data_IF_775794849037
#
_entry.id   IF_775794849037
#
_cell.length_a   1.000
_cell.length_b   1.000
_cell.length_c   1.000
_cell.angle_alpha   90.00
_cell.angle_beta   90.00
_cell.angle_gamma   90.00
#
_symmetry.space_group_name_H-M   'P 1'
#
loop_
_entity.id
_entity.type
_entity.pdbx_description
1 polymer ?
#
# COMPACT_ATOMS: atom_id res chain seq x y z
N UNK A 1 -17.81 -20.78 -6.50
CA UNK A 1 -17.96 -19.16 -6.30
C UNK A 1 -17.45 -18.93 -7.73
N UNK A 2 -17.09 -17.53 -7.76
CA UNK A 2 -16.22 -16.67 -9.15
C UNK A 2 -17.71 -16.49 -10.31
N UNK A 3 -18.61 -17.23 -10.25
CA UNK A 3 -19.88 -17.16 -11.35
C UNK A 3 -20.84 -16.03 -10.91
N UNK A 4 -21.85 -15.72 -11.45
CA UNK A 4 -23.04 -14.82 -11.42
C UNK A 4 -23.97 -14.85 -12.44
N UNK A 5 -25.46 -14.26 -12.27
CA UNK A 5 -25.76 -13.89 -13.32
C UNK A 5 -26.78 -12.67 -13.65
N UNK A 6 -26.48 -12.27 -14.66
CA UNK A 6 -27.64 -10.73 -14.77
C UNK A 6 -28.78 -11.04 -15.01
N UNK A 7 -29.82 -9.78 -14.77
CA UNK A 7 -31.22 -9.99 -15.00
C UNK A 7 -32.01 -10.66 -16.09
N UNK A 8 -31.06 -10.86 -17.05
CA UNK A 8 -31.77 -11.89 -18.32
C UNK A 8 -31.34 -13.22 -18.31
N UNK A 9 -30.86 -13.48 -16.98
CA UNK A 9 -29.79 -15.26 -17.36
C UNK A 9 -29.19 -15.32 -18.14
N UNK A 10 -28.29 -14.17 -18.41
CA UNK A 10 -26.73 -14.33 -18.71
C UNK A 10 -25.84 -14.65 -17.45
N UNK A 11 -25.03 -15.87 -17.49
CA UNK A 11 -23.92 -15.93 -16.78
C UNK A 11 -22.97 -15.01 -17.06
N UNK A 12 -22.39 -14.62 -15.80
CA UNK A 12 -21.09 -13.67 -15.91
C UNK A 12 -20.46 -14.39 -14.83
N UNK A 13 -18.70 -13.10 -15.22
CA UNK A 13 -17.70 -13.63 -13.88
C UNK A 13 -17.84 -12.12 -12.37
N UNK A 14 -16.83 -12.59 -11.68
CA UNK A 14 -17.47 -11.36 -10.70
C UNK A 14 -15.58 -11.01 -10.71
N UNK A 15 -14.50 -11.04 -11.94
CA UNK A 15 -13.40 -10.66 -11.78
C UNK A 15 -12.42 -11.28 -10.82
N UNK A 16 -10.97 -10.51 -10.52
CA UNK A 16 -10.08 -11.37 -9.57
C UNK A 16 -10.89 -11.59 -8.68
N UNK A 17 -10.68 -12.46 -7.62
CA UNK A 17 -10.95 -12.95 -6.08
C UNK A 17 -12.65 -13.04 -6.00
N UNK A 18 -13.16 -13.45 -7.51
CA UNK A 18 -14.42 -13.44 -7.71
C UNK A 18 -14.95 -14.63 -6.36
N UNK A 19 -14.45 -15.57 -6.40
CA UNK A 19 -14.48 -16.88 -5.37
C UNK A 19 -14.76 -16.26 -3.62
N UNK A 20 -13.61 -15.51 -3.18
CA UNK A 20 -14.01 -14.89 -2.44
C UNK A 20 -14.84 -13.98 -1.73
N UNK A 21 -15.33 -13.18 -3.32
CA UNK A 21 -16.23 -12.35 -3.13
C UNK A 21 -17.86 -12.96 -2.95
N UNK A 22 -17.18 -14.20 -3.56
CA UNK A 22 -19.29 -15.30 -3.64
C UNK A 22 -19.32 -15.62 -2.27
N UNK A 23 -18.27 -15.86 -1.69
CA UNK A 23 -18.14 -16.49 0.25
C UNK A 23 -18.30 -15.02 0.52
N UNK A 24 -18.01 -14.01 0.42
CA UNK A 24 -18.17 -12.80 1.23
C UNK A 24 -20.09 -12.83 0.79
N UNK A 25 -20.53 -12.17 -0.33
CA UNK A 25 -21.70 -12.35 -0.40
C UNK A 25 -22.77 -13.02 0.13
N UNK A 26 -22.54 -14.39 -0.30
CA UNK A 26 -23.04 -15.91 1.00
C UNK A 26 -23.57 -15.29 2.26
N UNK A 27 -22.30 -15.26 2.80
CA UNK A 27 -22.34 -14.76 4.11
C UNK A 27 -23.12 -13.66 4.83
N UNK A 28 -23.30 -12.55 3.87
CA UNK A 28 -23.79 -11.54 4.00
C UNK A 28 -25.44 -11.60 3.87
N UNK A 29 -25.68 -12.41 3.29
CA UNK A 29 -26.92 -13.25 2.35
C UNK A 29 -27.80 -14.03 3.27
N UNK A 30 -26.71 -14.65 4.50
CA UNK A 30 -27.44 -15.92 5.10
C UNK A 30 -27.37 -14.91 6.74
N UNK A 31 -26.78 -13.70 7.10
CA UNK A 31 -25.96 -13.24 8.70
C UNK A 31 -25.12 -14.27 9.03
N UNK A 32 -24.27 -14.29 8.36
CA UNK A 32 -22.99 -15.52 9.09
C UNK A 32 -22.43 -14.85 10.28
N UNK A 33 -22.51 -15.29 10.88
CA UNK A 33 -21.38 -15.14 12.00
C UNK A 33 -20.33 -15.26 11.64
N UNK A 34 -19.39 -15.89 11.14
CA UNK A 34 -18.05 -15.29 10.54
C UNK A 34 -17.65 -16.09 8.62
N UNK A 35 -16.76 -15.59 8.65
CA UNK A 35 -16.25 -16.12 7.23
C UNK A 35 -15.30 -16.97 7.05
N UNK A 36 -14.72 -18.06 6.51
CA UNK A 36 -13.29 -18.50 6.65
C UNK A 36 -12.73 -18.66 5.45
N UNK A 37 -11.74 -17.95 4.94
CA UNK A 37 -10.69 -17.87 3.25
C UNK A 37 -10.01 -18.82 3.75
N UNK A 38 -10.07 -19.91 3.18
CA UNK A 38 -8.83 -20.82 3.20
C UNK A 38 -7.98 -21.10 2.02
N UNK A 39 -6.60 -20.61 2.00
CA UNK A 39 -5.92 -20.42 1.17
C UNK A 39 -4.69 -21.19 1.32
N UNK A 40 -3.48 -21.70 0.57
CA UNK A 40 -2.20 -21.93 0.73
C UNK A 40 -1.13 -21.45 1.41
N UNK A 41 -1.62 -20.24 2.49
CA UNK A 41 -0.82 -19.52 3.29
C UNK A 41 -1.19 -19.40 4.30
N UNK A 42 -0.57 -19.42 5.82
CA UNK A 42 -0.75 -19.53 7.63
C UNK A 42 -2.33 -18.55 7.58
N UNK A 43 -1.90 -17.25 6.97
CA UNK A 43 -2.52 -15.99 7.11
C UNK A 43 -1.49 -14.83 6.32
N UNK A 44 -2.11 -13.70 6.99
CA UNK A 44 -1.37 -12.36 6.91
C UNK A 44 0.45 -12.53 7.67
N UNK A 45 1.04 -12.44 7.00
CA UNK A 45 2.29 -12.49 7.64
C UNK A 45 3.10 -10.78 8.16
N UNK A 46 3.61 -11.15 8.97
CA UNK A 46 4.68 -9.88 9.34
C UNK A 46 5.12 -8.90 8.41
N UNK A 47 6.04 -10.10 7.72
CA UNK A 47 6.77 -9.29 6.01
C UNK A 47 6.54 -10.65 5.27
N UNK A 48 7.08 -10.65 3.74
CA UNK A 48 7.06 -11.35 2.85
C UNK A 48 8.00 -12.86 3.52
N UNK A 49 7.46 -14.16 3.53
CA UNK A 49 8.30 -15.11 3.88
C UNK A 49 9.42 -15.43 3.33
N UNK A 50 9.34 -15.10 2.13
CA UNK A 50 10.54 -15.55 0.80
C UNK A 50 11.98 -14.41 0.86
N UNK A 51 11.15 -13.16 1.75
CA UNK A 51 12.45 -12.38 2.42
C UNK A 51 12.85 -12.09 3.19
N UNK A 52 11.86 -12.36 4.43
CA UNK A 52 12.54 -12.30 5.69
C UNK A 52 11.20 -13.65 6.56
N UNK A 53 13.10 -14.67 6.45
CA UNK A 53 12.63 -15.95 6.62
C UNK A 53 11.90 -16.42 8.22
N UNK A 54 11.67 -14.96 9.70
CA UNK A 54 11.71 -15.23 10.52
C UNK A 54 10.48 -14.30 10.58
N UNK A 55 9.51 -14.05 9.55
CA UNK A 55 8.24 -13.57 8.91
C UNK A 55 7.14 -14.90 10.16
N UNK A 56 6.14 -14.09 10.96
CA UNK A 56 5.38 -14.52 10.94
C UNK A 56 4.24 -14.49 11.18
N UNK A 57 3.27 -15.67 11.29
CA UNK A 57 1.35 -15.20 10.99
C UNK A 57 1.44 -13.98 12.38
N UNK A 58 0.35 -12.95 11.80
CA UNK A 58 -0.07 -11.67 12.53
C UNK A 58 -1.77 -12.88 13.11
N UNK A 59 -2.34 -12.47 14.28
CA UNK A 59 -2.98 -13.51 14.84
C UNK A 59 -4.13 -12.41 14.80
N UNK A 60 -4.32 -11.04 14.67
CA UNK A 60 -5.66 -10.14 14.68
C UNK A 60 -5.18 -8.91 13.71
N UNK A 61 -5.79 -8.66 12.56
CA UNK A 61 -5.86 -7.03 11.89
C UNK A 61 -7.27 -6.89 11.71
N UNK A 62 -7.28 -5.53 11.44
CA UNK A 62 -8.59 -4.61 11.41
C UNK A 62 -8.39 -4.58 9.68
N UNK A 63 -9.81 -4.50 9.05
CA UNK A 63 -10.00 -4.28 7.93
C UNK A 63 -8.71 -3.63 7.50
N UNK A 64 -8.72 -2.00 8.03
CA UNK A 64 -7.84 -1.08 7.61
C UNK A 64 -6.63 -1.74 7.16
N UNK A 65 -5.99 -1.93 8.23
CA UNK A 65 -4.31 -2.89 8.41
C UNK A 65 -4.16 -3.62 7.08
N UNK A 66 -5.42 -4.84 7.13
CA UNK A 66 -5.00 -5.39 5.96
C UNK A 66 -5.83 -5.15 4.44
N UNK A 67 -6.12 -4.02 4.00
CA UNK A 67 -6.56 -3.18 3.28
C UNK A 67 -5.07 -2.24 2.95
N UNK A 68 -4.35 -1.56 3.83
CA UNK A 68 -2.94 -1.43 3.54
C UNK A 68 -2.09 -2.15 2.48
N UNK A 69 -2.07 -3.54 3.75
CA UNK A 69 -1.19 -4.28 3.59
C UNK A 69 -1.28 -5.17 1.77
N UNK A 70 -2.64 -4.99 1.31
CA UNK A 70 -2.89 -5.58 0.26
C UNK A 70 -2.65 -4.59 -0.77
N UNK A 71 -2.82 -3.74 -0.18
CA UNK A 71 -2.35 -2.04 -1.42
C UNK A 71 -1.19 -2.14 -1.76
N UNK A 72 -0.03 -2.27 -0.69
CA UNK A 72 1.26 -2.65 -0.72
C UNK A 72 1.85 -4.05 -0.92
N UNK A 73 1.56 -4.43 -1.33
CA UNK A 73 2.41 -5.53 -2.28
C UNK A 73 1.85 -7.20 -1.04
N UNK A 74 0.79 -7.42 -0.17
CA UNK A 74 0.79 -8.37 0.35
C UNK A 74 -0.42 -8.86 -0.17
N UNK A 75 -0.10 -10.21 -0.60
CA UNK A 75 -0.85 -11.27 -1.82
C UNK A 75 -1.67 -11.78 -1.09
N UNK A 76 -2.93 -11.69 -0.13
CA UNK A 76 -3.63 -12.28 0.86
C UNK A 76 -5.12 -12.53 0.57
N UNK A 77 -5.26 -11.17 0.46
CA UNK A 77 -6.99 -10.83 0.28
C UNK A 77 -7.08 -9.39 -0.60
N UNK A 78 -8.27 -9.55 -1.69
CA UNK A 78 -8.44 -8.01 -1.82
C UNK A 78 -9.17 -7.31 -1.68
N UNK A 79 -9.26 -5.79 -0.88
CA UNK A 79 -10.44 -5.17 -0.29
C UNK A 79 -11.48 -5.30 -0.77
N UNK A 80 -11.96 -5.48 -2.44
CA UNK A 80 -12.83 -5.09 -2.86
C UNK A 80 -13.81 -6.59 -2.99
N UNK A 81 -13.13 -7.77 -2.23
CA UNK A 81 -13.71 -9.32 -2.34
C UNK A 81 -14.26 -9.49 -1.08
N UNK A 82 -13.96 -8.24 0.20
CA UNK A 82 -14.07 -9.05 1.63
C UNK A 82 -15.10 -7.89 2.27
N UNK A 83 -15.15 -6.86 1.37
CA UNK A 83 -16.23 -5.60 1.58
C UNK A 83 -17.59 -5.93 2.31
N UNK A 84 -18.36 -6.68 1.50
CA UNK A 84 -19.50 -7.08 2.20
C UNK A 84 -20.00 -7.86 3.33
N UNK A 85 -18.33 -8.27 3.90
CA UNK A 85 -18.46 -9.27 4.86
C UNK A 85 -18.09 -8.03 6.29
N UNK A 86 -17.13 -6.98 5.53
CA UNK A 86 -16.97 -6.12 6.65
C UNK A 86 -18.26 -5.13 7.20
N UNK A 87 -18.42 -4.83 5.90
CA UNK A 87 -20.08 -3.73 6.07
C UNK A 87 -21.05 -4.43 6.90
N UNK A 88 -20.95 -5.43 6.94
CA UNK A 88 -22.49 -6.41 7.51
C UNK A 88 -21.86 -6.58 9.32
N UNK A 89 -20.39 -6.24 9.11
CA UNK A 89 -19.69 -6.26 10.64
C UNK A 89 -19.43 -8.25 10.94
N UNK A 90 -19.32 -8.79 9.71
CA UNK A 90 -19.20 -10.29 10.02
C UNK A 90 -18.20 -10.62 10.45
N UNK A 91 -17.33 -11.34 11.26
CA UNK A 91 -16.00 -12.02 11.73
C UNK A 91 -15.05 -12.51 10.06
N UNK A 92 -13.96 -12.20 10.38
CA UNK A 92 -13.22 -12.78 8.62
C UNK A 92 -12.10 -13.53 9.39
N UNK A 93 -11.76 -14.43 9.02
CA UNK A 93 -10.89 -15.78 9.12
C UNK A 93 -9.82 -16.00 7.77
N UNK A 94 -8.39 -15.99 7.55
CA UNK A 94 -7.67 -16.32 6.99
C UNK A 94 -6.63 -17.56 7.36
N UNK A 95 -6.59 -18.94 6.63
CA UNK A 95 -5.95 -19.68 7.01
C UNK A 95 -5.87 -21.04 5.86
N UNK A 96 -4.93 -21.63 6.37
CA UNK A 96 -4.26 -22.60 5.20
C UNK A 96 -4.87 -24.14 5.45
N UNK A 97 -4.94 -24.30 4.09
CA UNK A 97 -5.16 -25.71 3.80
C UNK A 97 -4.14 -26.99 3.87
N UNK A 98 -3.14 -26.77 3.71
CA UNK A 98 -1.72 -27.21 4.10
C UNK A 98 -1.84 -26.95 5.38
N UNK A 99 -1.81 -26.45 5.87
CA UNK A 99 -1.22 -26.33 7.48
C UNK A 99 -2.46 -26.18 8.63
N UNK A 100 -3.82 -26.60 8.35
CA UNK A 100 -4.98 -26.80 9.43
C UNK A 100 -4.94 -26.41 10.97
N UNK A 101 -3.59 -26.78 11.29
CA UNK A 101 -2.87 -26.24 12.67
C UNK A 101 -2.53 -24.92 13.53
N UNK A 102 -2.29 -24.40 12.01
CA UNK A 102 -1.93 -23.06 12.54
C UNK A 102 -3.40 -22.11 12.53
N UNK A 103 -3.60 -21.07 13.87
CA UNK A 103 -4.55 -20.46 14.15
C UNK A 103 -5.21 -19.55 12.63
N UNK A 104 -4.37 -19.17 12.13
CA UNK A 104 -4.16 -17.94 11.09
C UNK A 104 -4.51 -16.45 11.28
N UNK A 105 -5.41 -15.96 11.19
CA UNK A 105 -5.39 -14.39 11.18
C UNK A 105 -6.85 -14.16 11.60
N UNK A 106 -7.29 -14.01 12.27
CA UNK A 106 -8.58 -13.14 12.17
C UNK A 106 -8.78 -11.45 11.79
N UNK A 107 -9.27 -11.14 10.84
CA UNK A 107 -9.80 -10.11 10.87
C UNK A 107 -10.72 -9.05 10.96
N UNK A 108 -11.23 -8.14 12.06
CA UNK A 108 -12.35 -7.60 12.36
C UNK A 108 -12.59 -5.88 11.67
N UNK A 109 -13.48 -5.30 11.68
CA UNK A 109 -13.91 -4.21 11.53
C UNK A 109 -13.25 -3.15 12.30
N UNK A 110 -12.98 -3.18 13.78
CA UNK A 110 -12.05 -2.26 14.52
C UNK A 110 -11.36 -2.87 15.53
N UNK A 111 -10.40 -2.84 15.59
CA UNK A 111 -9.88 -3.41 16.77
C UNK A 111 -9.55 -2.63 18.10
N UNK A 112 -9.36 -3.45 19.11
CA UNK A 112 -9.37 -2.77 20.75
C UNK A 112 -8.41 -1.79 20.81
N UNK A 113 -8.42 -0.57 21.06
CA UNK A 113 -7.31 0.29 21.47
C UNK A 113 -5.88 0.05 22.06
N UNK A 114 -6.31 -1.06 22.93
CA UNK A 114 -5.34 -1.38 23.51
C UNK A 114 -4.70 -2.18 23.36
N UNK A 115 -4.14 -2.34 22.09
CA UNK A 115 -2.99 -3.05 20.81
C UNK A 115 -2.64 -1.06 20.11
N UNK A 116 -2.72 -0.16 20.14
CA UNK A 116 -2.75 0.45 19.20
C UNK A 116 -0.89 0.83 19.86
N UNK A 117 -0.65 1.42 18.61
CA UNK A 117 1.03 1.87 18.58
C UNK A 117 2.10 0.92 18.36
N UNK A 118 1.57 -0.75 17.78
CA UNK A 118 2.36 -1.31 17.71
C UNK A 118 2.18 -1.50 16.41
N UNK A 119 3.59 -2.04 15.59
CA UNK A 119 4.03 -2.01 14.19
C UNK A 119 3.76 -3.78 13.80
N UNK A 120 2.74 -4.04 13.20
CA UNK A 120 2.63 -5.29 12.99
C UNK A 120 2.95 -5.43 11.58
N UNK A 121 3.39 -5.25 10.31
CA UNK A 121 4.08 -5.66 9.42
C UNK A 121 4.54 -4.85 8.47
N UNK A 122 5.26 -5.45 8.06
CA UNK A 122 5.91 -4.37 6.76
C UNK A 122 6.10 -4.77 5.59
N UNK A 123 5.42 -4.15 4.49
CA UNK A 123 5.53 -4.82 3.19
C UNK A 123 6.66 -3.78 2.04
N UNK A 124 6.62 -3.96 0.88
CA UNK A 124 7.47 -3.45 0.02
C UNK A 124 7.08 -3.29 -1.54
N UNK A 125 7.12 -2.90 -2.05
CA UNK A 125 6.94 -2.33 -3.62
C UNK A 125 8.01 -1.93 -4.44
N UNK A 126 8.61 -3.54 -5.13
CA UNK A 126 9.72 -2.58 -5.54
C UNK A 126 9.51 -2.34 -6.97
N UNK A 127 11.36 -1.61 -7.87
CA UNK A 127 10.88 -1.78 -9.02
C UNK A 127 9.73 0.25 -9.24
N UNK A 128 10.42 0.76 -8.58
CA UNK A 128 10.00 2.24 -8.84
C UNK A 128 10.97 3.01 -9.09
N UNK A 129 10.08 3.89 -9.59
CA UNK A 129 11.00 5.55 -10.01
C UNK A 129 9.98 6.60 -9.36
N UNK A 130 10.85 7.50 -8.64
CA UNK A 130 9.99 8.85 -8.18
C UNK A 130 10.43 10.04 -9.09
N UNK A 131 9.41 10.22 -9.30
CA UNK A 131 9.01 11.70 -10.90
C UNK A 131 8.56 12.61 -9.94
N UNK A 132 9.95 13.60 -9.76
CA UNK A 132 9.64 15.18 -9.50
C UNK A 132 9.54 16.05 -10.69
N UNK A 133 8.80 16.97 -10.44
CA UNK A 133 8.28 18.18 -11.14
C UNK A 133 8.32 19.01 -10.29
N UNK A 134 9.48 20.16 -10.52
CA UNK A 134 9.88 21.06 -10.11
C UNK A 134 10.14 22.36 -10.80
N UNK A 135 9.78 23.46 -9.72
CA UNK A 135 9.57 24.55 -10.63
C UNK A 135 9.56 25.83 -9.76
N UNK A 136 10.24 27.22 -9.15
CA UNK A 136 10.20 28.24 -8.36
C UNK A 136 8.83 28.93 -8.86
N UNK A 137 8.53 28.79 -10.32
CA UNK A 137 7.54 29.88 -11.21
C UNK A 137 5.99 29.12 -11.22
N UNK A 138 5.83 27.92 -11.08
CA UNK A 138 5.00 26.93 -10.23
C UNK A 138 4.07 27.50 -9.57
N UNK A 139 4.85 28.63 -8.72
CA UNK A 139 3.51 29.79 -7.66
C UNK A 139 3.01 30.65 -8.76
N UNK A 140 2.24 30.32 -9.44
CA UNK A 140 1.17 31.33 -10.16
C UNK A 140 0.46 30.35 -11.47
N UNK A 141 1.14 29.17 -11.63
CA UNK A 141 0.79 28.58 -12.52
C UNK A 141 -0.22 27.22 -12.16
N UNK A 142 -2.04 27.85 -12.47
CA UNK A 142 -3.05 27.43 -11.58
C UNK A 142 -3.20 25.74 -12.41
N UNK A 143 -3.83 24.25 -11.21
CA UNK A 143 -3.89 23.49 -11.66
C UNK A 143 -2.63 22.64 -12.38
N UNK A 144 -1.21 22.80 -11.83
CA UNK A 144 -0.47 21.67 -11.96
C UNK A 144 -0.32 20.72 -11.77
N UNK A 145 -0.86 20.19 -10.38
CA UNK A 145 -1.24 18.99 -9.55
C UNK A 145 -2.20 18.06 -10.75
N UNK A 146 -3.35 19.32 -11.18
CA UNK A 146 -4.38 18.22 -12.04
C UNK A 146 -3.37 18.08 -13.02
N UNK A 147 -3.13 19.25 -14.07
CA UNK A 147 -2.35 18.48 -15.07
C UNK A 147 -1.63 17.28 -15.17
N UNK A 148 -0.69 17.22 -14.03
CA UNK A 148 0.35 16.48 -13.79
C UNK A 148 -0.06 15.18 -14.28
N UNK A 149 -1.52 14.90 -12.95
CA UNK A 149 -2.63 13.70 -12.78
C UNK A 149 -3.31 13.29 -14.06
N UNK A 150 -3.38 14.23 -14.63
CA UNK A 150 -4.30 13.91 -15.95
C UNK A 150 -3.32 13.29 -16.97
N UNK A 151 -1.78 14.09 -17.11
CA UNK A 151 -1.23 13.18 -18.05
C UNK A 151 -0.46 12.14 -17.85
N UNK A 152 -0.49 11.72 -16.36
CA UNK A 152 -0.20 10.44 -15.90
C UNK A 152 -1.10 9.41 -16.05
N UNK A 153 -2.17 9.79 -15.90
CA UNK A 153 -3.57 8.70 -16.58
C UNK A 153 -3.37 8.58 -18.02
N UNK A 154 -3.17 9.48 -18.46
CA UNK A 154 -3.27 9.01 -20.25
C UNK A 154 -2.45 8.53 -20.66
N UNK A 155 -1.12 7.63 -20.01
CA UNK A 155 -0.29 6.47 -20.14
C UNK A 155 -0.73 5.58 -19.33
N UNK A 156 -1.69 5.47 -18.81
CA UNK A 156 -2.60 4.18 -18.16
C UNK A 156 -1.51 3.76 -16.81
N UNK A 157 -0.86 4.58 -16.30
CA UNK A 157 0.05 4.36 -15.54
C UNK A 157 -0.46 4.69 -14.28
N UNK A 158 -0.23 3.85 -12.91
CA UNK A 158 -0.79 4.04 -11.93
C UNK A 158 0.16 4.75 -11.24
N UNK A 159 -0.55 5.07 -9.98
CA UNK A 159 0.21 6.03 -8.99
C UNK A 159 0.52 5.18 -7.67
N UNK A 160 1.21 5.12 -6.94
CA UNK A 160 1.68 4.25 -5.69
C UNK A 160 1.94 5.39 -4.45
N UNK A 161 2.27 6.14 -4.76
CA UNK A 161 2.40 7.12 -3.69
C UNK A 161 2.80 8.50 -4.34
N UNK A 162 2.24 9.74 -3.83
CA UNK A 162 2.43 10.91 -4.02
C UNK A 162 3.31 11.46 -2.33
N UNK A 163 4.32 12.15 -2.82
CA UNK A 163 5.06 13.04 -1.55
C UNK A 163 5.57 14.80 -2.28
N UNK A 164 4.53 15.21 -1.22
CA UNK A 164 4.81 16.79 -1.73
C UNK A 164 5.26 17.75 -0.41
N UNK A 165 6.49 17.98 -0.81
CA UNK A 165 7.00 19.27 0.42
C UNK A 165 6.25 20.79 0.11
N UNK A 166 6.09 21.03 -0.92
CA UNK A 166 5.36 22.34 -1.65
C UNK A 166 4.36 22.08 -2.69
N UNK A 167 3.57 22.62 -2.16
CA UNK A 167 2.19 22.72 -3.34
C UNK A 167 2.27 23.26 -4.34
N UNK A 168 3.25 24.45 -4.41
CA UNK A 168 3.20 25.67 -5.08
C UNK A 168 4.81 25.12 -5.67
N UNK A 169 5.84 24.57 -5.44
CA UNK A 169 7.12 24.41 -5.84
C UNK A 169 7.60 23.32 -6.50
N UNK A 170 7.10 22.01 -5.67
CA UNK A 170 7.24 20.46 -6.47
C UNK A 170 6.18 19.47 -6.19
N UNK A 171 5.97 18.84 -7.30
CA UNK A 171 5.30 17.22 -6.94
C UNK A 171 6.31 16.11 -7.10
N UNK A 172 6.11 15.32 -5.90
CA UNK A 172 6.95 13.86 -6.58
C UNK A 172 5.71 12.91 -6.19
N UNK A 173 6.20 11.88 -6.99
CA UNK A 173 5.25 10.77 -6.96
C UNK A 173 5.92 9.39 -7.47
N UNK A 174 5.44 8.47 -7.20
CA UNK A 174 6.06 6.93 -7.57
C UNK A 174 5.41 6.27 -8.47
N UNK A 175 6.25 5.70 -9.56
CA UNK A 175 5.58 4.82 -10.88
C UNK A 175 6.26 3.89 -10.74
N UNK A 176 5.50 3.23 -11.31
CA UNK A 176 6.68 1.72 -12.15
C UNK A 176 7.48 2.04 -12.78
N UNK A 177 9.24 1.64 -12.37
CA UNK A 177 9.97 2.16 -13.47
C UNK A 177 10.00 1.58 -14.88
N UNK A 178 9.46 0.65 -15.62
CA UNK A 178 9.02 0.29 -16.77
C UNK A 178 7.95 1.23 -17.21
N UNK A 179 7.34 2.31 -16.59
CA UNK A 179 6.65 3.38 -17.32
C UNK A 179 7.32 4.48 -17.05
N UNK A 180 8.03 4.99 -15.97
CA UNK A 180 9.31 6.34 -15.96
C UNK A 180 9.11 7.33 -17.20
N UNK A 181 9.57 6.40 -18.04
CA UNK A 181 10.67 6.93 -19.77
C UNK A 181 8.98 7.85 -20.20
N UNK A 182 7.84 6.82 -20.09
CA UNK A 182 6.55 7.25 -21.00
C UNK A 182 5.63 8.50 -20.44
N UNK A 183 6.33 8.38 -18.86
CA UNK A 183 4.81 9.36 -18.07
C UNK A 183 5.84 10.68 -18.35
N UNK A 184 7.22 10.71 -18.02
CA UNK A 184 8.04 11.86 -18.24
C UNK A 184 7.78 12.55 -19.60
N UNK A 185 7.75 11.76 -20.90
CA UNK A 185 7.83 12.28 -22.00
C UNK A 185 6.42 12.52 -22.04
N UNK A 186 4.90 11.92 -21.35
CA UNK A 186 3.64 12.63 -21.11
C UNK A 186 3.65 14.36 -21.03
N UNK A 187 4.22 14.33 -19.47
CA UNK A 187 4.59 15.66 -18.58
C UNK A 187 5.14 16.80 -19.25
N UNK A 188 6.22 16.42 -20.24
CA UNK A 188 6.92 17.34 -20.80
C UNK A 188 6.43 18.25 -21.96
N UNK A 189 5.47 17.15 -23.01
CA UNK A 189 4.33 17.10 -23.63
C UNK A 189 3.29 18.25 -23.11
N UNK A 190 2.99 17.72 -21.58
CA UNK A 190 1.71 18.56 -21.08
C UNK A 190 2.43 19.95 -20.44
N UNK A 191 3.34 20.40 -20.33
CA UNK A 191 4.12 21.39 -19.80
C UNK A 191 5.31 21.73 -20.74
N UNK A 192 5.48 21.50 -21.88
CA UNK A 192 6.12 22.43 -23.08
C UNK A 192 6.46 23.76 -22.70
N UNK A 193 4.87 24.51 -22.75
CA UNK A 193 5.67 26.21 -22.24
C UNK A 193 5.50 26.58 -20.55
N UNK A 194 5.37 25.87 -20.12
CA UNK A 194 5.81 26.10 -18.95
C UNK A 194 7.39 26.12 -18.55
N UNK A 195 7.74 25.25 -19.32
CA UNK A 195 9.56 24.47 -19.58
C UNK A 195 9.99 25.79 -19.81
N UNK A 196 9.19 26.24 -21.52
CA UNK A 196 10.48 27.04 -22.03
C UNK A 196 10.21 28.10 -21.22
N UNK A 197 8.95 28.85 -20.62
CA UNK A 197 9.07 30.09 -20.17
C UNK A 197 9.23 30.01 -18.54
N UNK A 198 10.65 28.73 -18.23
CA UNK A 198 11.08 28.94 -16.68
C UNK A 198 9.88 28.91 -15.50
N UNK A 199 8.50 28.47 -16.10
CA UNK A 199 7.83 28.64 -14.61
C UNK A 199 7.83 26.77 -13.89
N UNK A 200 8.36 26.05 -14.49
CA UNK A 200 8.92 25.00 -14.61
C UNK A 200 10.26 24.38 -14.72
N UNK A 201 11.11 24.30 -13.94
CA UNK A 201 12.43 24.41 -14.32
C UNK A 201 12.38 23.27 -14.67
N UNK A 202 12.56 21.71 -14.05
CA UNK A 202 12.76 20.17 -14.73
C UNK A 202 11.64 19.43 -13.95
N UNK A 203 11.42 18.49 -15.03
CA UNK A 203 11.34 16.90 -14.86
C UNK A 203 11.75 16.49 -15.14
N UNK A 204 11.97 14.90 -13.60
CA UNK A 204 12.81 13.87 -14.16
C UNK A 204 12.48 13.02 -13.40
N UNK A 205 13.18 11.36 -13.30
CA UNK A 205 12.98 10.33 -12.59
C UNK A 205 14.38 10.33 -11.88
N UNK A 206 14.35 9.36 -10.25
CA UNK A 206 15.23 8.90 -10.24
C UNK A 206 15.47 7.48 -10.53
N UNK A 207 16.75 7.04 -10.12
CA UNK A 207 17.11 5.37 -10.26
C UNK A 207 15.76 5.07 -9.53
N UNK A 208 15.90 3.24 -9.92
CA UNK A 208 15.02 2.58 -9.14
C UNK A 208 15.17 2.92 -7.42
N UNK A 209 14.40 2.82 -7.23
CA UNK A 209 13.47 3.39 -5.42
C UNK A 209 12.56 2.03 -5.35
N UNK A 210 12.76 1.82 -3.96
CA UNK A 210 11.84 0.90 -2.96
C UNK A 210 10.51 1.70 -2.54
N UNK A 211 9.50 1.28 -2.55
CA UNK A 211 8.87 1.49 -1.77
C UNK A 211 8.35 0.94 -0.32
N UNK A 212 8.97 1.14 0.98
CA UNK A 212 8.79 0.07 2.14
C UNK A 212 7.96 1.16 3.15
N UNK A 213 6.36 0.15 3.35
CA UNK A 213 5.28 0.67 4.07
C UNK A 213 5.73 -0.25 5.46
N UNK A 214 5.29 0.42 6.54
CA UNK A 214 5.11 -0.07 7.62
C UNK A 214 3.50 0.08 7.94
N UNK A 215 3.28 -0.57 8.64
CA UNK A 215 1.62 -1.05 9.10
C UNK A 215 1.37 -1.48 10.37
N UNK A 216 0.38 -0.64 10.97
CA UNK A 216 -0.05 -1.07 12.34
C UNK A 216 -1.04 -0.05 13.08
N UNK A 217 -1.71 -1.01 14.13
CA UNK A 217 -3.01 0.28 14.39
C UNK A 217 -2.27 1.61 15.43
N UNK A 218 -2.73 2.43 15.13
CA UNK A 218 -2.84 3.83 16.13
C UNK A 218 -1.22 4.52 15.50
N UNK A 219 -0.71 4.39 14.52
CA UNK A 219 0.39 4.49 13.62
C UNK A 219 0.38 6.24 13.77
N UNK A 220 -1.14 7.17 13.26
CA UNK A 220 -0.80 8.86 13.31
C UNK A 220 -1.36 9.05 14.80
N UNK A 221 -1.86 8.61 16.13
CA UNK A 221 -2.27 8.83 16.60
C UNK A 221 -1.35 8.63 18.16
N UNK A 222 -0.25 8.16 18.12
CA UNK A 222 1.05 7.48 18.83
C UNK A 222 1.98 7.94 18.55
N UNK A 223 2.12 9.24 19.31
CA UNK A 223 3.77 9.83 19.41
C UNK A 223 5.15 8.77 19.43
N UNK A 224 6.00 9.27 18.56
CA UNK A 224 6.88 8.72 18.65
C UNK A 224 7.11 7.21 17.70
N UNK A 225 6.29 6.94 17.31
CA UNK A 225 6.65 5.59 16.24
C UNK A 225 7.27 5.86 14.89
N UNK A 226 6.85 7.45 14.31
CA UNK A 226 7.86 7.93 13.26
C UNK A 226 9.39 7.83 13.17
N UNK A 227 9.37 8.26 14.50
CA UNK A 227 10.59 8.58 15.25
C UNK A 227 11.77 7.19 15.28
N UNK A 228 11.35 5.92 15.72
CA UNK A 228 11.39 4.73 15.92
C UNK A 228 11.73 4.32 14.64
N UNK A 229 10.59 4.37 13.85
CA UNK A 229 10.68 3.77 12.28
C UNK A 229 11.88 4.66 11.66
N UNK A 230 12.28 5.63 11.65
CA UNK A 230 13.24 6.86 11.11
C UNK A 230 14.70 6.27 11.65
N UNK A 231 14.52 5.94 12.79
CA UNK A 231 15.77 5.53 13.67
C UNK A 231 16.35 4.21 13.41
N UNK A 232 16.03 3.31 12.94
CA UNK A 232 15.97 2.07 12.62
C UNK A 232 16.65 2.30 11.37
N UNK A 233 16.41 2.83 10.66
CA UNK A 233 16.76 2.56 9.10
C UNK A 233 18.28 3.55 9.34
N UNK A 234 18.18 4.90 9.99
CA UNK A 234 19.65 5.57 10.26
C UNK A 234 20.41 4.78 11.01
N UNK A 235 20.03 4.04 11.64
CA UNK A 235 20.77 2.60 12.11
C UNK A 235 21.60 1.90 11.66
N UNK A 236 20.77 1.62 10.32
CA UNK A 236 21.76 0.67 8.99
C UNK A 236 22.09 1.26 8.19
N UNK A 237 22.33 2.78 8.00
CA UNK A 237 22.95 3.77 7.53
C UNK A 237 22.17 3.63 5.75
N UNK A 238 20.49 3.19 6.10
CA UNK A 238 19.14 3.55 5.07
C UNK A 238 19.36 4.99 4.85
N UNK A 239 19.57 5.69 3.69
CA UNK A 239 18.88 6.87 3.54
C UNK A 239 17.61 6.66 2.91
N UNK A 240 16.44 7.73 3.20
CA UNK A 240 15.16 8.32 3.26
C UNK A 240 14.73 9.03 2.43
N UNK A 241 14.66 9.14 1.02
CA UNK A 241 14.32 10.11 -0.40
C UNK A 241 12.91 10.69 0.03
N UNK A 242 11.82 9.76 -0.03
CA UNK A 242 10.38 10.38 0.14
C UNK A 242 9.80 9.86 1.05
N UNK A 243 8.88 10.72 2.05
CA UNK A 243 7.77 9.93 3.44
C UNK A 243 6.44 10.43 2.62
N UNK A 244 5.58 9.34 2.89
CA UNK A 244 4.21 9.55 2.50
C UNK A 244 3.36 9.09 4.05
N UNK A 245 2.86 10.23 5.30
CA UNK A 245 2.35 9.60 6.06
C UNK A 245 0.94 10.99 6.44
N UNK A 246 0.01 10.48 6.88
CA UNK A 246 -1.12 11.30 7.14
C UNK A 246 -2.60 10.62 6.79
N UNK A 247 -2.56 10.24 5.57
CA UNK A 247 -3.85 10.03 4.83
C UNK A 247 -3.87 8.32 5.10
N UNK A 248 -3.41 7.98 5.66
CA UNK A 248 -3.88 6.47 6.63
C UNK A 248 -3.74 6.92 8.22
N UNK A 249 -4.23 6.08 9.14
CA UNK A 249 -4.33 6.07 10.52
C UNK A 249 -3.39 5.40 11.07
N UNK A 250 -3.26 4.30 9.88
CA UNK A 250 -2.66 2.41 10.18
C UNK A 250 -0.72 2.47 9.22
N UNK A 251 -0.44 3.31 8.39
CA UNK A 251 0.66 3.00 7.60
C UNK A 251 1.51 4.40 7.62
N UNK A 252 2.56 3.83 7.56
CA UNK A 252 3.55 5.07 7.25
C UNK A 252 4.75 4.50 5.71
N UNK A 253 4.39 5.24 4.80
CA UNK A 253 5.18 4.77 3.77
C UNK A 253 6.62 5.69 3.40
N UNK A 254 7.77 4.71 3.11
CA UNK A 254 8.93 5.73 2.86
C UNK A 254 9.86 5.21 1.54
N UNK A 255 10.45 6.21 0.82
CA UNK A 255 10.82 5.51 -0.53
C UNK A 255 12.52 5.57 -0.08
N UNK A 256 13.17 3.88 -0.34
CA UNK A 256 14.66 3.94 -0.14
C UNK A 256 15.04 3.57 -1.71
N UNK A 257 16.43 3.91 -1.16
CA UNK A 257 17.37 3.44 -2.87
C UNK A 257 17.23 1.85 -2.82
N UNK A 258 17.07 1.32 -4.18
CA UNK A 258 16.29 -0.16 -4.59
C UNK A 258 17.61 -1.26 -4.00
N UNK A 259 18.94 -0.46 -3.78
CA UNK A 259 20.01 -1.03 -2.79
C UNK A 259 19.89 -1.51 -1.69
N UNK A 260 19.27 -0.86 -1.06
CA UNK A 260 19.07 -0.62 0.65
C UNK A 260 17.87 -1.33 1.15
N UNK A 261 17.03 -1.59 -0.32
CA UNK A 261 15.58 -2.98 0.42
C UNK A 261 15.96 -3.67 1.18
N UNK A 262 16.91 -4.85 1.27
CA UNK A 262 16.94 -5.36 2.51
C UNK A 262 17.37 -5.20 3.43
N UNK A 263 17.94 -4.09 3.96
CA UNK A 263 18.84 -3.42 4.84
C UNK A 263 17.23 -2.75 5.39
N UNK A 264 16.75 -2.16 5.10
CA UNK A 264 15.17 -1.27 5.37
C UNK A 264 14.13 -2.27 5.93
N UNK A 265 13.92 -3.16 5.26
CA UNK A 265 13.06 -4.86 5.43
C UNK A 265 12.87 -5.24 6.57
N UNK A 266 14.65 -6.03 7.16
CA UNK A 266 15.20 -5.91 7.88
C UNK A 266 15.12 -5.38 9.32
N UNK A 267 15.38 -4.14 8.95
CA UNK A 267 15.78 -3.26 9.87
C UNK A 267 14.39 -2.48 10.58
N UNK A 268 13.23 -2.83 10.11
CA UNK A 268 11.96 -2.06 10.20
C UNK A 268 10.97 -3.68 10.61
N UNK A 269 11.34 -4.64 10.37
CA UNK A 269 11.01 -6.28 10.39
C UNK A 269 11.18 -6.35 12.42
N UNK A 270 12.57 -5.77 12.39
CA UNK A 270 13.46 -5.87 13.71
C UNK A 270 12.02 -5.52 15.14
N UNK A 271 11.65 -4.12 14.59
CA UNK A 271 11.07 -2.99 15.69
C UNK A 271 9.70 -4.52 16.01
N UNK A 272 8.89 -5.55 15.13
CA UNK A 272 7.82 -6.25 15.48
C UNK A 272 8.43 -7.08 16.63
N UNK A 273 9.18 -8.02 15.84
CA UNK A 273 9.74 -8.69 17.28
C UNK A 273 10.35 -8.31 18.58
N UNK A 274 10.66 -6.80 18.35
CA UNK A 274 11.17 -5.65 19.96
C UNK A 274 9.69 -5.15 21.13
N UNK A 275 8.59 -5.66 20.09
CA UNK A 275 7.43 -5.01 20.57
C UNK A 275 6.31 -6.48 21.11
N UNK A 276 6.92 -7.79 21.11
CA UNK A 276 6.21 -9.07 21.32
C UNK A 276 7.35 -9.57 22.47
#
# INVERSE_FOLDING_TARGET
>A
GFIGVTPNGVTTTLGRGGSDYTAALIATAMDAAEVWIWTDVDGVMTADPHLVPDAKTIEELSYREVSELAYFGARVLHPKTIRPVIEAGIGLWVRNTFNPSNPGTQIFEQLDQRNSGNIKAVTIIEDQCLITIEGRGMLGVPGVAARTFAAVATTGTSVALISQASSEQSICFATPSQASTRVIASLEGTFSTELECRDIDRIWGTDDVTIVTVVGAGMRNTPGISGRVFSALGAKDVNVIAIAQGSSEVSISLVVDAGDTRAALLALHELINKER
#
